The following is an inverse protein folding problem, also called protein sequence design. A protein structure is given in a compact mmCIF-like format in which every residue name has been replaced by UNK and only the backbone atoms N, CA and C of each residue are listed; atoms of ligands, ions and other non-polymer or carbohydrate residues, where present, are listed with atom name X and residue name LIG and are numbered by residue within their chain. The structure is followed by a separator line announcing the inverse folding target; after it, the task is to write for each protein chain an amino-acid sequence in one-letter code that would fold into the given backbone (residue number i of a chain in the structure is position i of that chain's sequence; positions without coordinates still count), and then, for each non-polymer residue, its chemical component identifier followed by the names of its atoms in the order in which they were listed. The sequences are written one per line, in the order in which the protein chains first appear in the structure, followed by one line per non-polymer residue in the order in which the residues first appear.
data_IF_443190463012
#
_entry.id   IF_443190463012
#
_cell.length_a   1.000
_cell.length_b   1.000
_cell.length_c   1.000
_cell.angle_alpha   90.00
_cell.angle_beta   90.00
_cell.angle_gamma   90.00
#
_symmetry.space_group_name_H-M   'P 1'
#
loop_
_entity.id
_entity.type
_entity.pdbx_description
1 polymer ?
#
# COMPACT_ATOMS: atom_id res chain seq x y z
N UNK A 1 -14.71 20.29 -20.81
CA UNK A 1 -12.86 20.23 -21.07
C UNK A 1 -12.16 18.69 -20.72
N UNK A 2 -10.74 18.36 -20.79
CA UNK A 2 -10.13 17.44 -20.30
C UNK A 2 -9.56 17.96 -19.48
N UNK A 3 -9.00 16.63 -18.49
CA UNK A 3 -8.28 16.47 -17.61
C UNK A 3 -7.34 17.18 -17.93
N UNK A 4 -6.39 16.85 -19.25
CA UNK A 4 -5.16 17.21 -19.27
C UNK A 4 -5.48 18.55 -20.03
N UNK A 5 -6.21 19.28 -20.40
CA UNK A 5 -6.62 20.96 -20.58
C UNK A 5 -7.05 21.21 -19.04
N UNK A 6 -7.37 20.83 -18.29
CA UNK A 6 -7.50 21.48 -17.09
C UNK A 6 -5.95 21.43 -16.00
N UNK A 7 -5.38 20.76 -16.35
CA UNK A 7 -4.15 20.81 -15.90
C UNK A 7 -3.21 21.70 -16.64
N UNK A 8 -3.26 21.67 -17.51
CA UNK A 8 -2.43 23.28 -18.67
C UNK A 8 -2.94 24.43 -18.49
N UNK A 9 -3.75 24.23 -17.44
CA UNK A 9 -4.70 25.73 -17.48
C UNK A 9 -4.16 26.45 -15.32
N UNK A 10 -3.62 25.15 -14.65
CA UNK A 10 -2.85 25.67 -13.51
C UNK A 10 -1.52 24.84 -13.44
N UNK A 11 -0.89 25.97 -13.51
CA UNK A 11 0.44 25.30 -14.01
C UNK A 11 1.45 25.61 -12.70
N UNK A 12 0.46 26.16 -11.48
CA UNK A 12 1.19 25.74 -9.89
C UNK A 12 0.97 24.22 -9.55
N UNK A 13 -0.16 23.44 -10.01
CA UNK A 13 -0.69 22.02 -9.55
C UNK A 13 0.41 20.95 -10.46
N UNK A 14 0.74 21.58 -11.76
CA UNK A 14 2.17 20.68 -12.42
C UNK A 14 3.49 20.80 -11.76
N UNK A 15 3.73 22.24 -11.30
CA UNK A 15 4.34 21.95 -10.33
C UNK A 15 5.03 21.49 -9.57
N UNK A 16 3.59 21.44 -8.32
CA UNK A 16 3.72 20.62 -7.36
C UNK A 16 3.60 18.89 -7.40
N UNK A 17 3.52 18.68 -8.79
CA UNK A 17 3.28 16.95 -9.22
C UNK A 17 4.54 16.68 -10.15
N UNK A 18 5.41 17.76 -10.21
CA UNK A 18 6.80 17.53 -10.60
C UNK A 18 7.78 17.53 -9.52
N UNK A 19 7.28 18.36 -8.44
CA UNK A 19 8.02 18.21 -7.21
C UNK A 19 8.13 16.80 -6.80
N UNK A 20 6.89 16.84 -6.21
CA UNK A 20 6.38 15.04 -5.99
C UNK A 20 6.72 14.52 -5.99
N UNK A 21 6.81 13.83 -7.68
CA UNK A 21 8.17 12.92 -7.95
C UNK A 21 9.23 13.32 -8.63
N UNK A 22 9.72 14.00 -8.40
CA UNK A 22 11.27 14.53 -7.79
C UNK A 22 11.75 13.93 -7.11
N UNK A 23 10.82 13.80 -5.44
CA UNK A 23 11.17 14.03 -3.90
C UNK A 23 11.27 12.42 -4.01
N UNK A 24 10.85 11.34 -4.79
CA UNK A 24 10.55 10.02 -4.57
C UNK A 24 12.00 9.56 -5.63
N UNK A 25 12.48 9.14 -4.47
CA UNK A 25 14.23 8.25 -5.25
C UNK A 25 13.98 6.76 -5.15
N UNK A 26 14.44 6.35 -6.39
CA UNK A 26 14.71 4.72 -7.20
C UNK A 26 14.82 4.04 -6.01
N UNK A 27 15.65 4.34 -4.82
CA UNK A 27 16.14 3.46 -3.83
C UNK A 27 14.87 3.54 -2.51
N UNK A 28 13.65 3.94 -2.63
CA UNK A 28 12.52 4.34 -2.05
C UNK A 28 11.73 3.47 -1.84
N UNK A 29 11.07 2.75 -0.77
CA UNK A 29 11.10 1.66 -0.36
C UNK A 29 9.20 2.05 -0.36
N UNK A 30 8.34 1.23 -1.24
CA UNK A 30 7.22 1.35 -1.21
C UNK A 30 6.28 0.52 -0.22
N UNK A 31 5.18 0.85 0.48
CA UNK A 31 4.44 0.09 1.18
C UNK A 31 2.78 0.62 0.63
N UNK A 32 2.32 0.23 1.01
CA UNK A 32 0.74 0.69 1.02
C UNK A 32 -0.51 -0.21 1.85
N UNK A 33 -1.86 0.11 1.46
CA UNK A 33 -3.35 -0.39 2.33
C UNK A 33 -3.52 -0.72 1.01
N UNK A 34 -4.03 -1.57 1.44
CA UNK A 34 -5.25 -2.74 0.26
C UNK A 34 -6.52 -2.53 0.64
N UNK A 35 -7.65 -1.17 0.12
CA UNK A 35 -9.04 -1.29 0.76
C UNK A 35 -9.59 -1.27 -0.71
N UNK A 36 -11.05 -1.20 -0.19
CA UNK A 36 -11.77 -0.90 -0.84
C UNK A 36 -13.53 -0.49 0.18
N UNK A 37 -13.42 0.69 -0.06
CA UNK A 37 -13.17 2.13 -0.19
C UNK A 37 -11.44 2.70 0.14
N UNK A 38 -10.85 3.58 -0.26
CA UNK A 38 -9.84 4.18 0.69
C UNK A 38 -9.40 5.85 0.75
N UNK A 39 -10.54 6.19 0.29
CA UNK A 39 -10.84 7.81 -0.37
C UNK A 39 -10.62 8.59 1.25
N UNK A 40 -10.69 7.39 2.43
CA UNK A 40 -10.58 8.60 3.65
C UNK A 40 -9.73 7.45 4.44
N UNK A 41 -8.82 6.90 4.32
CA UNK A 41 -8.04 6.43 4.37
C UNK A 41 -6.50 7.66 4.91
N UNK A 42 -6.33 7.61 6.64
CA UNK A 42 -5.41 9.04 6.98
C UNK A 42 -4.60 7.84 6.82
N UNK A 43 -3.99 6.93 7.17
CA UNK A 43 -2.81 6.07 7.34
C UNK A 43 -1.62 6.43 6.46
N UNK A 44 -2.08 6.42 5.10
CA UNK A 44 -1.25 6.72 4.25
C UNK A 44 -0.39 8.30 4.53
N UNK A 45 -1.22 9.21 4.40
CA UNK A 45 -0.77 10.53 5.00
C UNK A 45 -0.03 10.48 6.71
N UNK A 46 -0.41 9.97 7.59
CA UNK A 46 0.71 9.85 8.87
C UNK A 46 1.76 9.06 8.43
N UNK A 47 1.97 7.71 7.62
CA UNK A 47 3.02 7.41 7.43
C UNK A 47 4.35 7.95 6.65
N UNK A 48 3.29 8.98 5.37
CA UNK A 48 4.44 9.92 4.65
C UNK A 48 5.24 10.74 5.38
N UNK A 49 4.21 11.40 6.66
CA UNK A 49 4.51 12.51 7.46
C UNK A 49 5.79 12.14 8.08
N UNK A 50 5.78 11.06 8.77
CA UNK A 50 6.57 9.99 9.80
C UNK A 50 8.12 10.02 9.13
N UNK A 51 7.97 9.46 7.79
CA UNK A 51 9.56 9.49 6.82
C UNK A 51 9.89 10.59 6.53
N UNK A 52 8.77 11.56 6.06
CA UNK A 52 9.60 12.50 5.92
C UNK A 52 10.51 13.80 7.34
N UNK A 53 9.73 13.39 8.64
CA UNK A 53 10.24 13.53 9.54
C UNK A 53 11.50 12.92 10.22
N UNK A 54 11.55 11.52 9.91
CA UNK A 54 12.53 10.61 10.21
C UNK A 54 13.69 10.71 9.30
N UNK A 55 13.38 11.03 8.06
CA UNK A 55 14.45 10.90 7.29
C UNK A 55 14.49 9.60 6.32
N UNK A 56 13.86 8.96 6.58
CA UNK A 56 13.35 7.09 6.25
C UNK A 56 13.10 7.27 4.78
N UNK A 57 13.55 7.17 3.76
CA UNK A 57 13.14 6.65 2.15
C UNK A 57 12.05 6.00 1.82
N UNK A 58 10.67 5.99 2.66
CA UNK A 58 9.62 5.28 2.86
C UNK A 58 8.40 5.87 2.02
N UNK A 59 7.55 5.31 0.95
CA UNK A 59 6.71 5.99 0.41
C UNK A 59 5.48 5.12 0.67
N UNK A 60 3.93 5.65 1.61
CA UNK A 60 3.15 5.12 1.70
C UNK A 60 1.92 5.24 1.14
N UNK A 61 1.22 4.27 -0.21
CA UNK A 61 -0.14 4.51 -0.46
C UNK A 61 -1.45 4.02 -0.65
N UNK A 62 -2.38 4.45 -0.13
CA UNK A 62 -3.27 4.25 -0.55
C UNK A 62 -3.76 3.30 -1.80
N UNK A 63 -3.73 2.33 -2.22
CA UNK A 63 -4.49 1.04 -3.30
C UNK A 63 -5.97 0.37 -3.16
N UNK A 64 -6.72 1.47 -3.71
CA UNK A 64 -8.31 0.67 -4.01
C UNK A 64 -7.88 -0.29 -4.97
N UNK A 65 -8.79 -1.67 -4.14
CA UNK A 65 -8.45 -3.08 -4.96
C UNK A 65 -9.51 -3.32 -5.01
N UNK A 66 -10.40 -3.90 -6.14
CA UNK A 66 -12.01 -4.47 -6.28
C UNK A 66 -11.99 -5.94 -5.71
N UNK A 67 -12.79 -6.30 -5.06
CA UNK A 67 -13.05 -8.11 -4.68
C UNK A 67 -12.48 -8.72 -5.79
N UNK A 68 -12.20 -9.88 -6.32
CA UNK A 68 -11.90 -10.57 -6.65
C UNK A 68 -10.37 -10.23 -7.83
N UNK A 69 -10.06 -9.03 -7.55
CA UNK A 69 -8.54 -8.83 -8.08
C UNK A 69 -7.25 -8.71 -6.97
N UNK A 70 -7.95 -9.40 -5.60
CA UNK A 70 -6.47 -9.15 -4.92
C UNK A 70 -5.19 -10.15 -5.05
N UNK A 71 -5.66 -11.44 -5.75
CA UNK A 71 -4.56 -12.25 -6.06
C UNK A 71 -3.61 -10.96 -7.01
N UNK A 72 -4.22 -10.61 -8.01
CA UNK A 72 -3.43 -9.76 -8.96
C UNK A 72 -2.60 -8.67 -8.12
N UNK A 73 -3.14 -8.02 -7.22
CA UNK A 73 -2.59 -7.21 -6.05
C UNK A 73 -1.26 -7.56 -5.82
N UNK A 74 -1.23 -8.70 -4.96
CA UNK A 74 -0.66 -9.06 -3.96
C UNK A 74 0.69 -9.69 -4.82
N UNK A 75 0.07 -10.55 -5.94
CA UNK A 75 1.81 -10.54 -6.73
C UNK A 75 2.26 -9.42 -7.41
N UNK A 76 1.28 -8.52 -7.80
CA UNK A 76 1.98 -7.47 -8.41
C UNK A 76 2.66 -6.37 -7.99
N UNK A 77 2.43 -6.75 -6.08
CA UNK A 77 3.38 -5.84 -5.32
C UNK A 77 4.30 -6.32 -4.93
N UNK A 78 4.69 -7.26 -4.89
CA UNK A 78 5.62 -8.64 -4.68
C UNK A 78 6.83 -8.19 -5.81
N UNK A 79 6.10 -8.41 -6.96
CA UNK A 79 6.77 -8.24 -8.14
C UNK A 79 7.92 -6.59 -8.67
N UNK A 80 6.35 -5.73 -7.59
CA UNK A 80 7.40 -4.41 -7.85
C UNK A 80 7.98 -4.19 -6.83
N UNK A 81 8.07 -5.25 -6.02
CA UNK A 81 9.61 -4.69 -4.54
C UNK A 81 8.70 -4.23 -3.74
N UNK A 82 7.18 -3.96 -3.42
CA UNK A 82 6.79 -3.64 -2.35
C UNK A 82 7.34 -4.14 -0.94
N UNK A 83 7.70 -3.54 0.03
CA UNK A 83 8.50 -4.15 1.47
C UNK A 83 7.40 -4.45 2.07
N UNK A 84 5.88 -4.23 2.24
CA UNK A 84 5.27 -4.84 3.38
C UNK A 84 3.83 -4.04 2.66
N UNK A 85 2.93 -4.67 3.59
CA UNK A 85 1.25 -3.40 3.07
C UNK A 85 0.22 -4.45 4.18
N UNK A 86 -0.32 -3.03 4.76
CA UNK A 86 -1.55 -3.55 5.16
C UNK A 86 -2.76 -3.82 4.56
N UNK A 87 -4.02 -4.57 5.06
CA UNK A 87 -5.04 -5.09 4.21
C UNK A 87 -5.87 -4.66 5.44
N UNK A 88 -7.30 -3.91 4.90
CA UNK A 88 -8.67 -3.59 5.17
C UNK A 88 -9.34 -4.45 4.60
N UNK A 89 -10.67 -3.74 4.75
CA UNK A 89 -12.02 -4.24 4.28
C UNK A 89 -12.29 -4.14 3.13
N UNK A 90 -12.49 -4.92 2.00
CA UNK A 90 -12.85 -6.23 2.36
C UNK A 90 -12.12 -7.56 2.11
N UNK A 91 -10.93 -7.21 2.40
CA UNK A 91 -9.56 -8.02 1.40
C UNK A 91 -9.19 -9.09 2.86
N UNK A 92 -9.47 -8.83 3.96
CA UNK A 92 -8.70 -9.27 5.05
C UNK A 92 -8.38 -10.65 5.17
N UNK A 93 -9.47 -11.61 4.63
CA UNK A 93 -9.51 -12.88 4.91
C UNK A 93 -9.05 -13.70 3.59
N UNK A 94 -9.66 -12.86 2.21
CA UNK A 94 -9.42 -13.29 0.74
C UNK A 94 -7.98 -13.81 0.59
N UNK A 95 -7.26 -12.46 1.09
CA UNK A 95 -5.65 -12.03 0.87
C UNK A 95 -4.70 -13.33 1.49
N UNK A 96 -5.81 -14.43 2.40
CA UNK A 96 -4.62 -15.09 2.71
C UNK A 96 -4.42 -16.63 1.76
N UNK A 97 -5.21 -16.56 0.60
CA UNK A 97 -4.83 -17.50 0.11
C UNK A 97 -3.77 -17.05 -1.16
N UNK A 98 -3.54 -16.35 -0.87
CA UNK A 98 -1.99 -15.92 -1.89
C UNK A 98 -0.99 -15.84 -1.07
N UNK A 99 -1.00 -15.60 0.00
CA UNK A 99 0.35 -15.58 0.91
C UNK A 99 1.02 -16.88 0.65
N UNK A 100 2.27 -16.65 1.13
CA UNK A 100 3.65 -18.21 1.51
C UNK A 100 3.73 -18.51 2.72
N UNK A 101 2.61 -17.79 3.71
CA UNK A 101 3.22 -18.06 5.07
C UNK A 101 2.31 -17.17 6.12
N UNK A 102 1.44 -17.72 7.01
CA UNK A 102 0.57 -16.88 7.69
C UNK A 102 0.87 -17.19 9.29
N UNK A 103 1.08 -16.04 10.08
CA UNK A 103 1.28 -15.82 11.54
C UNK A 103 0.44 -17.00 11.87
N UNK A 104 0.59 -17.92 13.03
CA UNK A 104 -0.27 -18.89 13.80
C UNK A 104 -1.58 -18.15 14.49
N UNK A 105 -1.58 -17.05 15.40
CA UNK A 105 -2.20 -16.10 15.39
C UNK A 105 -3.07 -15.49 14.26
N UNK A 106 -2.80 -14.80 13.42
CA UNK A 106 -3.42 -14.80 12.42
C UNK A 106 -4.17 -15.64 11.81
N UNK A 107 -4.19 -17.02 11.28
CA UNK A 107 -4.70 -18.76 11.21
C UNK A 107 -5.86 -18.41 12.19
N UNK A 108 -5.98 -18.35 13.89
CA UNK A 108 -6.54 -18.45 14.81
C UNK A 108 -7.76 -17.48 14.73
N UNK A 109 -7.35 -16.18 14.19
CA UNK A 109 -8.30 -15.61 14.25
C UNK A 109 -9.33 -15.43 12.54
N UNK A 110 -8.75 -15.86 11.71
CA UNK A 110 -8.94 -16.03 10.28
C UNK A 110 -8.88 -14.88 9.24
N UNK A 111 -8.31 -14.07 9.57
CA UNK A 111 -8.12 -12.84 9.15
C UNK A 111 -6.47 -12.46 9.20
N UNK A 112 -6.19 -11.32 8.00
CA UNK A 112 -4.71 -10.92 7.67
C UNK A 112 -4.97 -9.34 7.70
N UNK A 113 -4.32 -8.71 8.40
CA UNK A 113 -4.18 -6.93 8.19
C UNK A 113 -2.82 -6.83 7.55
N UNK A 114 -1.75 -7.50 7.49
CA UNK A 114 -0.50 -7.21 8.07
C UNK A 114 0.51 -7.59 7.13
N UNK A 115 0.78 -7.78 5.68
CA UNK A 115 1.90 -7.93 5.19
C UNK A 115 3.27 -8.11 4.93
N UNK A 116 4.21 -8.81 5.03
CA UNK A 116 5.89 -8.58 5.28
C UNK A 116 6.06 -9.66 4.49
N UNK A 117 6.99 -8.70 3.32
CA UNK A 117 8.02 -9.23 2.12
C UNK A 117 9.11 -10.68 3.04
N UNK A 118 8.57 -11.46 2.49
CA UNK A 118 9.43 -12.72 2.80
C UNK A 118 10.35 -13.53 1.42
N UNK A 119 11.13 -14.06 1.20
CA UNK A 119 11.83 -14.96 0.13
C UNK A 119 10.66 -15.87 -0.21
N UNK A 120 9.93 -15.41 -1.49
CA UNK A 120 9.14 -16.17 -1.94
C UNK A 120 7.38 -15.73 -2.48
N UNK A 121 7.29 -14.43 -1.59
CA UNK A 121 6.02 -14.03 -1.18
C UNK A 121 6.11 -13.39 -0.17
N UNK A 122 4.63 -13.22 0.39
CA UNK A 122 4.62 -12.35 1.38
C UNK A 122 4.16 -13.21 2.56
N UNK A 123 4.65 -12.87 3.57
CA UNK A 123 4.21 -13.27 4.77
C UNK A 123 2.77 -12.53 5.56
N UNK A 124 1.72 -13.42 6.38
CA UNK A 124 0.81 -12.63 6.34
C UNK A 124 0.77 -12.71 8.26
N UNK A 125 0.20 -11.51 8.94
CA UNK A 125 0.25 -11.26 10.38
C UNK A 125 -1.59 -10.65 10.72
N UNK A 126 -1.74 -10.88 11.49
CA UNK A 126 -2.91 -10.07 12.40
C UNK A 126 -2.08 -9.39 13.27
N UNK A 127 -2.11 -7.80 13.36
CA UNK A 127 -1.55 -6.99 14.82
C UNK A 127 -2.82 -6.80 15.53
N UNK A 128 -4.25 -6.81 15.28
CA UNK A 128 -5.17 -7.11 16.57
C UNK A 128 -4.61 -8.26 17.02
N UNK A 129 -4.22 -8.75 17.06
CA UNK A 129 -4.22 -10.12 17.72
C UNK A 129 -3.33 -10.36 18.70
N UNK A 130 -3.96 -9.93 19.76
CA UNK A 130 -3.50 -10.04 21.47
C UNK A 130 -3.80 -10.85 22.49
#
# INVERSE_FOLDING_TARGET
MTEREEMRKQPKDLERMIQAAESVRGTARVCGILANPVEHSMSPLMHNYYSEKTGTDLVYVPFKVEPGRVEEAVKGAYALNFTGMNVTVPHKQEVMKYLVDIDEDAKAIGAVNTLVRTDGGYKGYNTDAN
#
